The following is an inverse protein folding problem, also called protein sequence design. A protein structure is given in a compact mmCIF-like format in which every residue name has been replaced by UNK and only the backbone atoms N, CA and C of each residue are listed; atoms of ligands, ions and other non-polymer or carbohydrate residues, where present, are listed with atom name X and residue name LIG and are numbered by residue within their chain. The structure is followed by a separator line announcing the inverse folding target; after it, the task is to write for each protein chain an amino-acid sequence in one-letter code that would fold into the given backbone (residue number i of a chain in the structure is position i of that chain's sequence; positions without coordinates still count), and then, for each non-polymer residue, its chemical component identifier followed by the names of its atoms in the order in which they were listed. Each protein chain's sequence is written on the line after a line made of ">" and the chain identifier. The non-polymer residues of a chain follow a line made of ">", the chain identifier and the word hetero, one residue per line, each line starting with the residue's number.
data_IF_850322541603
#
_entry.id   IF_850322541603
#
_cell.length_a   1.000
_cell.length_b   1.000
_cell.length_c   1.000
_cell.angle_alpha   90.00
_cell.angle_beta   90.00
_cell.angle_gamma   90.00
#
_symmetry.space_group_name_H-M   'P 1'
#
loop_
_entity.id
_entity.type
_entity.pdbx_description
1 polymer ?
#
# COMPACT_ATOMS: atom_id res chain seq x y z
N UNK A 1 8.71 -14.81 42.06
CA UNK A 1 7.59 -14.09 41.37
C UNK A 1 7.89 -13.35 39.82
N UNK A 2 6.89 -13.48 38.90
CA UNK A 2 7.34 -12.20 37.79
C UNK A 2 6.52 -13.07 36.94
N UNK A 3 4.83 -13.38 36.49
CA UNK A 3 4.62 -13.87 35.34
C UNK A 3 4.66 -12.66 34.32
N UNK A 4 5.37 -12.28 33.18
CA UNK A 4 5.36 -11.62 32.49
C UNK A 4 4.46 -11.89 31.41
N UNK A 5 3.33 -10.70 31.67
CA UNK A 5 2.08 -11.14 31.12
C UNK A 5 2.33 -10.77 29.08
N UNK A 6 2.82 -11.83 28.69
CA UNK A 6 2.47 -12.11 26.64
C UNK A 6 1.06 -11.60 26.63
N UNK A 7 0.66 -10.42 26.70
CA UNK A 7 -0.53 -9.83 25.91
C UNK A 7 -0.11 -9.64 24.29
N UNK A 8 0.94 -10.76 23.47
CA UNK A 8 1.02 -10.65 22.41
C UNK A 8 0.03 -11.64 21.35
N UNK A 9 -0.55 -11.08 20.75
CA UNK A 9 -0.45 -11.45 19.31
C UNK A 9 -2.15 -11.38 18.23
N UNK A 10 -3.51 -10.94 19.48
CA UNK A 10 -4.40 -11.18 18.65
C UNK A 10 -4.38 -10.09 17.60
N UNK A 11 -4.04 -8.30 18.09
CA UNK A 11 -4.38 -7.25 17.35
C UNK A 11 -3.33 -7.51 16.62
N UNK A 12 -1.80 -7.83 16.34
CA UNK A 12 -1.00 -7.26 15.39
C UNK A 12 -1.28 -8.26 14.34
N UNK A 13 -1.69 -9.76 14.63
CA UNK A 13 -2.33 -10.76 13.29
C UNK A 13 -3.30 -10.61 12.24
N UNK A 14 -4.43 -9.46 13.61
CA UNK A 14 -5.72 -8.94 12.45
C UNK A 14 -4.84 -7.79 11.95
N UNK A 15 -3.90 -6.68 12.14
CA UNK A 15 -3.07 -5.87 11.41
C UNK A 15 -2.64 -6.59 10.31
N UNK A 16 -1.90 -7.63 10.46
CA UNK A 16 -1.14 -7.83 9.27
C UNK A 16 -2.24 -8.47 8.06
N UNK A 17 -2.71 -9.34 9.07
CA UNK A 17 -4.03 -10.08 8.57
C UNK A 17 -5.24 -8.86 7.22
N UNK A 18 -5.26 -7.74 7.69
CA UNK A 18 -6.19 -6.88 7.17
C UNK A 18 -5.14 -6.52 6.26
N UNK A 19 -3.57 -6.00 6.18
CA UNK A 19 -2.82 -5.60 5.27
C UNK A 19 -2.95 -6.33 4.16
N UNK A 20 -2.87 -7.63 4.78
CA UNK A 20 -2.38 -8.85 3.49
C UNK A 20 -3.86 -8.67 2.31
N UNK A 21 -4.78 -8.50 3.20
CA UNK A 21 -6.14 -8.52 2.47
C UNK A 21 -5.79 -7.44 1.80
N UNK A 22 -5.43 -5.49 1.81
CA UNK A 22 -5.75 -5.41 1.29
C UNK A 22 -4.76 -4.96 -0.06
N UNK A 23 -3.68 -5.93 0.22
CA UNK A 23 -2.69 -5.99 -0.86
C UNK A 23 -3.42 -6.75 -2.11
N UNK A 24 -4.10 -7.93 -1.55
CA UNK A 24 -4.82 -8.30 -2.47
C UNK A 24 -5.73 -7.46 -3.48
N UNK A 25 -6.38 -7.38 -2.46
CA UNK A 25 -7.60 -6.17 -3.33
C UNK A 25 -7.19 -5.27 -3.88
N UNK A 26 -5.80 -4.82 -3.83
CA UNK A 26 -5.50 -3.79 -4.71
C UNK A 26 -4.66 -4.29 -5.84
N UNK A 27 -4.25 -5.59 -6.03
CA UNK A 27 -4.06 -6.50 -7.14
C UNK A 27 -4.94 -6.90 -8.07
N UNK A 28 -6.06 -7.27 -7.17
CA UNK A 28 -7.42 -7.68 -8.04
C UNK A 28 -8.17 -6.44 -8.47
N UNK A 29 -8.13 -5.40 -7.95
CA UNK A 29 -8.71 -3.96 -8.02
C UNK A 29 -7.67 -3.76 -9.51
N UNK A 30 -5.98 -3.70 -9.58
CA UNK A 30 -5.50 -3.11 -10.75
C UNK A 30 -5.72 -4.24 -11.83
N UNK A 31 -5.81 -5.46 -11.96
CA UNK A 31 -5.92 -6.29 -12.74
C UNK A 31 -7.50 -6.16 -13.61
N UNK A 32 -8.25 -6.11 -13.02
CA UNK A 32 -9.49 -6.01 -13.45
C UNK A 32 -9.95 -4.34 -14.08
N UNK A 33 -9.10 -3.31 -13.54
CA UNK A 33 -8.91 -1.73 -14.35
C UNK A 33 -7.88 -2.50 -15.21
N UNK A 34 -6.91 -3.27 -15.46
CA UNK A 34 -6.17 -3.05 -16.51
C UNK A 34 -7.40 -4.00 -17.76
N UNK A 35 -7.90 -5.20 -17.23
CA UNK A 35 -8.63 -6.17 -18.19
C UNK A 35 -9.93 -4.88 -19.30
N UNK A 36 -10.60 -3.86 -18.02
CA UNK A 36 -11.81 -3.04 -18.27
C UNK A 36 -10.61 -1.95 -19.51
N UNK A 37 -9.97 -1.87 -19.16
CA UNK A 37 -9.18 -0.57 -20.28
C UNK A 37 -8.29 -1.42 -21.22
N UNK A 38 -8.31 -3.08 -21.29
CA UNK A 38 -7.65 -3.44 -22.46
C UNK A 38 -5.82 -2.92 -22.21
N UNK A 39 -5.65 -2.84 -21.37
CA UNK A 39 -4.58 -2.41 -20.81
C UNK A 39 -3.46 -3.57 -20.12
N UNK A 40 -1.90 -3.62 -20.57
CA UNK A 40 -1.23 -4.81 -19.91
C UNK A 40 -1.43 -4.59 -17.97
N UNK A 41 -1.44 -5.75 -17.80
CA UNK A 41 -1.67 -5.77 -16.05
C UNK A 41 -0.17 -5.34 -15.11
N UNK A 42 0.71 -5.70 -15.99
CA UNK A 42 2.06 -5.68 -15.38
C UNK A 42 2.62 -4.07 -15.29
N UNK A 43 2.05 -3.16 -16.27
CA UNK A 43 1.75 -1.57 -16.59
C UNK A 43 0.97 -0.88 -15.64
N UNK A 44 -0.19 -1.86 -15.48
CA UNK A 44 -1.03 -1.14 -14.55
C UNK A 44 -0.77 -1.46 -13.20
N UNK A 45 -0.47 -2.38 -12.85
CA UNK A 45 0.64 -2.21 -11.60
C UNK A 45 1.80 -1.67 -10.90
N UNK A 46 2.73 -1.28 -12.00
CA UNK A 46 3.77 -0.60 -11.85
C UNK A 46 3.26 0.48 -11.46
N UNK A 47 2.57 1.22 -12.29
CA UNK A 47 2.01 3.17 -12.15
C UNK A 47 1.14 2.76 -10.75
N UNK A 48 0.37 1.24 -10.34
CA UNK A 48 0.27 1.34 -8.80
C UNK A 48 1.26 1.57 -7.59
N UNK A 49 2.51 1.06 -8.09
CA UNK A 49 2.92 0.71 -7.32
C UNK A 49 4.18 1.97 -7.28
N UNK A 50 4.49 2.85 -8.66
CA UNK A 50 4.89 4.02 -8.66
C UNK A 50 3.98 5.38 -7.70
N UNK A 51 3.05 5.15 -7.95
CA UNK A 51 2.14 5.82 -6.98
C UNK A 51 2.21 6.04 -5.75
N UNK A 52 2.40 4.82 -5.33
CA UNK A 52 2.87 4.45 -3.74
C UNK A 52 3.97 4.69 -3.30
N UNK A 53 4.46 4.85 -4.06
CA UNK A 53 6.23 5.02 -3.66
C UNK A 53 6.37 6.86 -3.82
N UNK A 54 5.63 7.70 -4.18
CA UNK A 54 5.97 8.86 -5.04
C UNK A 54 4.81 9.57 -3.19
N UNK A 55 4.22 8.82 -3.30
CA UNK A 55 3.21 8.83 -1.82
C UNK A 55 3.69 8.91 -0.71
N UNK A 56 4.77 7.75 -0.62
CA UNK A 56 5.61 7.38 0.65
C UNK A 56 6.70 8.35 0.81
N UNK A 57 7.10 8.74 -0.36
CA UNK A 57 8.21 10.01 -0.17
C UNK A 57 7.90 10.99 0.37
N UNK A 58 6.70 11.51 -0.27
CA UNK A 58 5.96 12.56 0.37
C UNK A 58 5.79 12.79 2.10
N UNK A 59 5.03 11.62 2.11
CA UNK A 59 4.94 11.39 3.57
C UNK A 59 6.03 11.37 4.18
N UNK A 60 6.66 11.15 4.14
CA UNK A 60 7.89 10.41 4.99
C UNK A 60 9.07 12.54 5.13
N UNK A 61 8.79 12.72 4.23
CA UNK A 61 8.98 14.63 3.94
C UNK A 61 8.31 15.10 4.14
N UNK A 62 7.14 15.30 4.54
CA UNK A 62 5.72 15.70 5.18
C UNK A 62 6.44 16.88 5.51
N UNK A 63 7.07 16.90 6.83
CA UNK A 63 7.66 18.02 7.75
C UNK A 63 8.30 19.15 7.04
N UNK A 64 9.30 19.24 5.76
CA UNK A 64 9.81 19.63 5.07
C UNK A 64 8.47 20.31 3.49
N UNK A 65 7.71 19.85 3.47
CA UNK A 65 6.74 19.86 2.48
C UNK A 65 5.68 20.63 3.01
N UNK A 66 4.79 21.34 1.66
CA UNK A 66 3.53 22.07 1.66
C UNK A 66 2.69 20.72 1.55
N UNK A 67 1.74 21.17 2.49
CA UNK A 67 0.56 20.27 3.14
C UNK A 67 -0.31 19.99 1.65
N UNK A 68 -0.22 21.00 0.67
CA UNK A 68 -0.97 20.68 -0.63
C UNK A 68 -0.47 19.32 -1.33
N UNK A 69 1.09 19.59 -1.33
CA UNK A 69 1.77 18.65 -2.17
C UNK A 69 1.02 16.90 -2.06
N UNK A 70 1.60 16.88 -0.70
CA UNK A 70 0.62 15.38 -0.09
C UNK A 70 -0.83 15.02 -0.29
N UNK A 71 -1.81 16.35 -0.16
CA UNK A 71 -3.08 15.96 -0.51
C UNK A 71 -3.54 16.17 -1.80
N UNK A 72 -2.73 16.80 -2.41
CA UNK A 72 -2.64 16.35 -4.24
C UNK A 72 -2.46 15.18 -4.74
N UNK A 73 -1.25 14.61 -3.91
CA UNK A 73 -0.73 13.27 -4.56
C UNK A 73 -1.99 12.30 -3.56
N UNK A 74 -2.30 12.39 -2.35
CA UNK A 74 -3.07 11.54 -1.99
C UNK A 74 -4.31 11.67 -2.83
N UNK A 75 -5.08 12.27 -3.57
CA UNK A 75 -6.31 12.43 -4.60
C UNK A 75 -6.07 11.46 -5.73
N UNK A 76 -4.75 11.06 -6.01
CA UNK A 76 -4.55 10.60 -7.57
C UNK A 76 -4.56 9.23 -6.93
N UNK A 77 -4.75 8.79 -5.42
CA UNK A 77 -4.47 7.31 -5.21
C UNK A 77 -5.93 6.57 -5.28
N UNK A 78 -5.79 5.35 -5.53
CA UNK A 78 -7.40 4.66 -5.84
C UNK A 78 -7.90 4.74 -4.37
N UNK A 79 -9.12 3.87 -4.54
CA UNK A 79 -9.51 3.60 -3.08
C UNK A 79 -9.05 2.67 -2.66
N UNK A 80 -8.50 1.54 -3.03
CA UNK A 80 -7.72 0.84 -2.24
C UNK A 80 -6.12 1.22 -1.90
N UNK A 81 -5.83 1.91 -2.83
CA UNK A 81 -3.95 2.61 -2.68
C UNK A 81 -4.02 3.61 -1.09
N UNK A 82 -5.39 4.23 -1.04
CA UNK A 82 -5.69 5.51 -0.06
C UNK A 82 -5.92 4.54 1.11
N UNK A 83 -6.70 3.27 1.10
CA UNK A 83 -6.51 2.49 2.53
C UNK A 83 -5.45 2.03 3.39
N UNK A 84 -4.60 1.52 2.19
CA UNK A 84 -3.26 1.50 2.40
C UNK A 84 -2.11 2.44 3.13
N UNK A 85 -2.26 3.48 2.56
CA UNK A 85 -1.69 4.74 2.90
C UNK A 85 -1.97 5.10 4.06
N UNK A 86 -3.99 4.60 4.70
CA UNK A 86 -4.17 5.18 5.95
C UNK A 86 -3.58 4.45 7.10
N UNK A 87 -3.02 3.09 6.61
CA UNK A 87 -2.05 2.33 7.54
C UNK A 87 -0.49 2.68 8.26
N UNK A 88 0.27 4.16 7.28
CA UNK A 88 1.31 4.60 7.10
C UNK A 88 2.52 4.17 6.18
N UNK A 89 3.37 4.53 6.91
CA UNK A 89 4.73 4.48 5.78
C UNK A 89 4.90 2.31 5.91
N UNK A 90 5.06 1.57 6.83
CA UNK A 90 4.95 0.82 6.94
C UNK A 90 4.30 -0.10 6.29
N UNK A 91 2.85 -0.12 6.12
CA UNK A 91 2.11 -0.47 5.06
C UNK A 91 1.97 -0.43 3.68
N UNK A 92 3.13 0.68 3.39
CA UNK A 92 3.37 1.50 2.21
C UNK A 92 4.48 0.42 1.49
N UNK A 93 5.54 0.21 2.50
CA UNK A 93 6.19 -0.37 1.91
C UNK A 93 6.34 -1.58 2.05
N UNK A 94 5.80 -2.17 3.01
CA UNK A 94 5.00 -3.76 2.54
C UNK A 94 4.63 -4.08 1.34
N UNK A 95 3.66 -3.03 1.11
CA UNK A 95 3.02 -3.23 -0.31
C UNK A 95 4.01 -3.12 -1.13
N UNK A 96 4.63 -1.88 -1.65
CA UNK A 96 5.76 -1.83 -2.83
C UNK A 96 6.23 -3.07 -2.81
N UNK A 97 7.07 -3.48 -2.15
CA UNK A 97 7.89 -4.78 -1.85
C UNK A 97 7.19 -6.00 -2.27
N UNK A 98 5.92 -6.26 -2.07
CA UNK A 98 5.00 -7.11 -2.65
C UNK A 98 4.52 -7.27 -3.83
N UNK A 99 4.14 -5.86 -4.21
CA UNK A 99 3.84 -5.53 -5.98
C UNK A 99 5.42 -5.56 -6.72
N UNK A 100 6.56 -5.76 -5.97
CA UNK A 100 7.88 -5.75 -6.93
C UNK A 100 7.85 -6.86 -6.89
N UNK A 101 7.51 -7.62 -6.03
CA UNK A 101 7.91 -9.37 -6.19
C UNK A 101 6.63 -9.99 -6.69
N UNK A 102 5.70 -9.53 -6.86
CA UNK A 102 4.59 -9.64 -8.07
C UNK A 102 5.05 -9.66 -9.64
N UNK A 103 5.90 -8.92 -9.58
CA UNK A 103 6.65 -8.62 -11.23
C UNK A 103 7.48 -9.79 -11.48
N UNK A 104 8.38 -9.75 -10.37
CA UNK A 104 9.11 -11.16 -10.58
C UNK A 104 8.48 -12.54 -10.71
N UNK A 105 7.27 -12.85 -10.38
CA UNK A 105 6.99 -14.18 -10.59
C UNK A 105 6.05 -14.03 -11.84
N UNK A 106 5.97 -13.48 -12.89
CA UNK A 106 5.62 -13.60 -14.21
C UNK A 106 6.31 -13.65 -15.51
#
# INVERSE_FOLDING_TARGET
>A
MDKEKNSFDASCENDLCNLQKNIADLVAYVELRALSKQQDTHTALKQSQYRLIKYKELLLHAEHLDETELLLMYTELSKVEKSIAKLGVDALTITIDRLDKAFLNN
#
